data_IF_857241549385
#
_entry.id   IF_857241549385
#
_cell.length_a   1.000
_cell.length_b   1.000
_cell.length_c   1.000
_cell.angle_alpha   90.00
_cell.angle_beta   90.00
_cell.angle_gamma   90.00
#
_symmetry.space_group_name_H-M   'P 1'
#
loop_
_entity.id
_entity.type
_entity.pdbx_description
1 polymer ?
#
# COMPACT_ATOMS: atom_id res chain seq x y z
N UNK A 1 -15.96 -20.43 1.21
CA UNK A 1 -15.77 -19.59 0.35
C UNK A 1 -14.76 -18.57 0.25
N UNK A 2 -13.77 -18.71 0.53
CA UNK A 2 -12.40 -17.89 0.30
C UNK A 2 -12.48 -17.52 -1.30
N UNK A 3 -12.98 -16.12 -1.98
CA UNK A 3 -12.69 -16.06 -3.01
C UNK A 3 -10.75 -15.72 -2.68
N UNK A 4 -10.10 -15.97 -3.60
CA UNK A 4 -8.59 -15.52 -3.76
C UNK A 4 -8.61 -14.01 -3.67
N UNK A 5 -8.47 -13.46 -3.35
CA UNK A 5 -8.21 -11.94 -3.48
C UNK A 5 -6.83 -11.77 -4.27
N UNK A 6 -7.39 -10.93 -5.51
CA UNK A 6 -6.62 -10.90 -6.78
C UNK A 6 -6.04 -9.62 -6.40
N UNK A 7 -4.91 -8.70 -6.58
CA UNK A 7 -4.54 -7.86 -6.84
C UNK A 7 -5.25 -6.70 -8.21
N UNK A 8 -5.48 -6.13 -7.75
CA UNK A 8 -6.25 -4.92 -8.47
C UNK A 8 -5.60 -3.81 -9.37
N UNK A 9 -4.43 -3.67 -8.62
CA UNK A 9 -3.04 -2.71 -9.20
C UNK A 9 -1.89 -3.26 -9.62
N UNK A 10 -1.38 -2.59 -10.13
CA UNK A 10 0.41 -2.72 -10.87
C UNK A 10 1.10 -2.85 -9.32
N UNK A 11 1.47 -3.90 -9.01
CA UNK A 11 3.25 -3.22 -7.57
C UNK A 11 3.96 -3.77 -8.01
N UNK A 12 4.90 -3.13 -7.45
CA UNK A 12 6.38 -2.95 -7.88
C UNK A 12 7.19 -2.69 -6.84
N UNK A 13 7.83 -3.81 -6.64
CA UNK A 13 9.26 -3.01 -5.45
C UNK A 13 9.74 -1.62 -5.76
N UNK A 14 9.62 -1.09 -4.64
CA UNK A 14 9.65 0.27 -4.79
C UNK A 14 11.33 1.10 -4.50
N UNK A 15 12.25 -0.17 -4.32
CA UNK A 15 13.66 -0.06 -3.69
C UNK A 15 14.26 -1.37 -4.20
N UNK A 16 14.50 -1.62 -5.44
CA UNK A 16 15.11 -2.86 -5.60
C UNK A 16 16.43 -3.18 -5.51
N UNK A 17 17.55 -1.81 -5.24
CA UNK A 17 18.83 -2.42 -4.99
C UNK A 17 18.72 -1.89 -3.31
N UNK A 18 17.98 -1.59 -2.72
CA UNK A 18 18.03 -1.39 -1.17
C UNK A 18 17.74 -2.35 0.32
N UNK A 19 19.07 -2.59 0.61
CA UNK A 19 19.52 -3.52 1.74
C UNK A 19 18.94 -2.48 3.03
N UNK A 20 18.24 -3.29 4.42
CA UNK A 20 18.14 -3.55 5.99
C UNK A 20 19.83 -3.76 6.05
N UNK A 21 19.78 -2.85 7.48
CA UNK A 21 20.81 -3.38 8.24
C UNK A 21 21.40 -4.80 8.41
N UNK A 22 20.22 -5.72 8.10
CA UNK A 22 20.78 -6.98 8.41
C UNK A 22 21.10 -7.92 6.80
N UNK A 23 21.10 -6.42 5.71
CA UNK A 23 21.79 -6.86 4.45
C UNK A 23 20.40 -7.88 3.25
N UNK A 24 19.64 -7.83 4.19
CA UNK A 24 18.15 -8.45 2.95
C UNK A 24 18.12 -7.29 1.84
N UNK A 25 17.27 -7.36 0.93
CA UNK A 25 16.50 -6.70 0.61
C UNK A 25 15.52 -5.91 0.97
N UNK A 26 15.15 -4.69 0.98
CA UNK A 26 13.55 -4.08 1.69
C UNK A 26 12.23 -4.69 0.78
N UNK A 27 11.84 -5.45 2.14
CA UNK A 27 10.49 -5.75 1.17
C UNK A 27 9.50 -4.46 1.20
N UNK A 28 9.87 -3.96 0.11
CA UNK A 28 9.27 -2.66 -0.01
C UNK A 28 7.96 -2.65 -1.56
N UNK A 29 7.11 -1.76 -1.51
CA UNK A 29 6.29 -2.77 -2.48
C UNK A 29 5.18 -1.30 -2.76
N UNK A 30 5.10 -0.37 -4.03
CA UNK A 30 4.40 0.35 -4.38
C UNK A 30 3.18 0.07 -5.47
N UNK A 31 1.85 0.50 -5.18
CA UNK A 31 1.36 -0.01 -5.98
C UNK A 31 1.07 1.42 -7.03
N UNK A 32 0.68 1.30 -8.23
CA UNK A 32 0.00 2.13 -9.31
C UNK A 32 -1.36 1.60 -10.05
N UNK A 33 -1.92 2.62 -10.30
CA UNK A 33 -2.93 2.45 -10.56
C UNK A 33 -2.94 3.50 -12.21
N UNK A 34 -2.50 2.67 -13.49
CA UNK A 34 -2.47 3.54 -14.47
C UNK A 34 -0.44 4.14 -14.30
N UNK A 35 -0.52 5.09 -14.32
CA UNK A 35 0.76 6.17 -14.19
C UNK A 35 0.39 6.67 -12.81
N UNK A 36 -0.86 6.78 -12.13
CA UNK A 36 -1.03 7.27 -10.62
C UNK A 36 -0.13 6.25 -9.57
N UNK A 37 0.32 6.91 -8.70
CA UNK A 37 0.82 5.95 -7.52
C UNK A 37 -0.70 6.26 -6.53
N UNK A 38 -0.87 4.52 -6.10
CA UNK A 38 -2.16 3.98 -5.82
C UNK A 38 -2.01 3.77 -4.00
N UNK A 39 -1.05 3.86 -3.45
CA UNK A 39 -0.15 3.19 -2.19
C UNK A 39 0.97 2.41 -2.09
N UNK A 40 1.20 2.16 -1.14
CA UNK A 40 2.86 1.45 -0.29
C UNK A 40 2.58 0.57 0.64
N UNK A 41 2.95 -0.61 0.60
CA UNK A 41 3.20 -1.48 1.63
C UNK A 41 4.90 -1.85 1.82
N UNK A 42 5.56 -1.68 3.39
CA UNK A 42 6.57 -2.35 3.67
C UNK A 42 6.76 -2.98 4.69
N UNK A 43 7.39 -4.37 5.02
CA UNK A 43 7.39 -4.87 6.06
C UNK A 43 8.25 -3.93 7.14
N UNK A 44 7.84 -3.58 8.06
CA UNK A 44 8.83 -3.37 9.30
C UNK A 44 9.81 -4.67 9.77
N UNK A 45 10.97 -3.84 9.82
CA UNK A 45 11.89 -4.87 10.25
C UNK A 45 12.29 -4.40 11.86
N UNK A 46 12.58 -2.34 12.05
CA UNK A 46 13.14 -1.72 12.89
C UNK A 46 12.25 -1.57 13.91
N UNK A 47 11.18 -1.15 13.96
CA UNK A 47 9.77 -0.83 14.66
C UNK A 47 9.91 -2.02 15.69
N UNK A 48 8.94 -1.81 16.85
CA UNK A 48 8.03 -2.32 17.85
C UNK A 48 6.96 -3.60 16.75
N UNK A 49 6.73 -2.92 15.93
CA UNK A 49 5.79 -3.75 14.52
C UNK A 49 6.71 -4.60 14.06
N UNK A 50 8.13 -4.86 14.08
CA UNK A 50 8.48 -5.61 13.39
C UNK A 50 7.69 -7.38 13.42
N UNK A 51 8.48 -7.57 11.73
CA UNK A 51 7.45 -8.69 11.36
C UNK A 51 5.68 -8.73 10.89
N UNK A 52 5.32 -6.77 11.03
CA UNK A 52 3.78 -6.37 10.16
C UNK A 52 4.50 -5.55 9.27
N UNK A 53 3.36 -5.46 7.82
CA UNK A 53 3.12 -5.00 6.68
C UNK A 53 2.70 -3.86 6.99
N UNK A 54 3.27 -2.66 7.17
CA UNK A 54 3.07 -1.46 7.16
C UNK A 54 2.33 -0.93 5.76
N UNK A 55 1.18 -0.78 5.61
CA UNK A 55 0.50 -0.14 4.13
C UNK A 55 0.60 1.11 4.38
N UNK A 56 0.48 2.06 3.34
CA UNK A 56 -0.18 3.50 3.04
C UNK A 56 -1.14 3.82 1.85
N UNK A 57 -1.82 4.32 1.91
CA UNK A 57 -2.94 4.58 1.15
C UNK A 57 -2.21 6.19 0.51
N UNK A 58 -2.67 5.90 -0.76
CA UNK A 58 -2.59 7.39 -1.27
C UNK A 58 -3.65 8.13 -1.85
N UNK A 59 -3.72 9.13 -2.19
CA UNK A 59 -4.55 9.87 -2.88
C UNK A 59 -4.54 10.23 -4.55
N UNK A 60 -6.02 10.45 -5.27
CA UNK A 60 -5.54 10.28 -6.55
C UNK A 60 -5.17 12.01 -6.96
N UNK A 61 -5.14 12.19 -8.26
CA UNK A 61 -4.54 13.58 -9.03
C UNK A 61 -5.62 14.09 -8.58
N UNK A 62 -5.95 15.42 -8.70
CA UNK A 62 -6.71 16.75 -8.18
C UNK A 62 -7.98 16.50 -7.35
N UNK A 63 -7.33 15.66 -6.45
CA UNK A 63 -8.30 15.83 -5.07
C UNK A 63 -8.18 16.29 -3.88
N UNK A 64 -9.07 17.50 -3.66
CA UNK A 64 -8.45 18.47 -2.62
C UNK A 64 -9.53 18.62 -1.72
N UNK A 65 -9.24 17.96 -0.40
CA UNK A 65 -10.49 17.59 0.73
C UNK A 65 -9.36 17.45 2.09
N UNK A 66 -9.78 16.57 2.87
CA UNK A 66 -9.27 15.46 3.74
C UNK A 66 -10.21 14.33 3.84
N UNK A 67 -8.75 13.71 4.30
CA UNK A 67 -7.89 12.37 3.30
C UNK A 67 -9.22 11.21 4.40
N UNK A 68 -9.12 10.09 3.80
CA UNK A 68 -9.91 9.16 4.47
C UNK A 68 -9.22 8.53 5.41
N UNK A 69 -9.29 8.12 6.87
CA UNK A 69 -8.69 8.27 7.91
C UNK A 69 -9.55 6.83 8.20
N UNK A 70 -8.33 5.94 8.77
CA UNK A 70 -6.79 5.90 8.72
C UNK A 70 -6.32 6.17 7.38
N UNK A 71 -5.37 6.71 7.28
CA UNK A 71 -4.75 6.59 5.67
C UNK A 71 -3.74 5.44 5.57
N UNK A 72 -2.79 5.25 6.76
CA UNK A 72 -2.15 4.21 7.00
C UNK A 72 -2.02 3.03 8.39
N UNK A 73 -1.37 2.12 7.91
CA UNK A 73 -1.72 1.39 9.52
C UNK A 73 -1.07 0.07 8.81
N UNK A 74 -1.19 -1.26 9.73
CA UNK A 74 -0.49 -2.50 9.47
C UNK A 74 -1.20 -3.49 9.73
N UNK A 75 -0.59 -4.35 8.84
CA UNK A 75 -1.82 -6.17 8.59
C UNK A 75 -0.70 -7.02 9.10
N UNK A 76 -0.72 -8.43 9.19
CA UNK A 76 0.36 -9.06 9.46
C UNK A 76 0.81 -9.58 8.21
N UNK A 77 -0.21 -9.62 7.28
CA UNK A 77 0.14 -10.39 5.68
C UNK A 77 1.17 -9.30 4.75
N UNK A 78 1.48 -9.18 3.60
CA UNK A 78 1.66 -8.51 2.69
C UNK A 78 0.64 -8.25 1.35
N UNK A 79 -0.26 -9.60 1.54
CA UNK A 79 -1.63 -9.50 1.04
C UNK A 79 -2.90 -8.49 1.23
N UNK A 80 -2.58 -8.65 2.91
CA UNK A 80 -3.43 -7.85 3.68
C UNK A 80 -3.54 -6.66 3.86
N UNK A 81 -2.17 -6.51 4.02
CA UNK A 81 -1.66 -4.47 3.43
C UNK A 81 -1.78 -3.82 2.30
N UNK A 82 -1.64 -5.21 1.18
CA UNK A 82 -2.22 -4.46 -0.27
C UNK A 82 -3.35 -4.49 -0.62
N UNK A 83 -4.13 -5.14 -0.06
CA UNK A 83 -5.76 -5.20 -0.18
C UNK A 83 -5.89 -4.20 0.23
N UNK A 84 -6.07 -3.63 1.55
CA UNK A 84 -6.23 -2.52 2.31
C UNK A 84 -5.53 -1.48 2.02
N UNK A 85 -4.56 -1.44 1.39
CA UNK A 85 -4.05 -0.49 0.17
C UNK A 85 -5.02 -0.15 -0.82
N UNK A 86 -5.25 -1.40 -1.62
CA UNK A 86 -6.37 -1.01 -2.76
C UNK A 86 -7.78 -0.72 -2.45
N UNK A 87 -8.10 -1.45 -0.74
CA UNK A 87 -9.54 -0.55 -1.12
C UNK A 87 -9.52 0.69 -0.53
N UNK A 88 -8.32 1.41 0.06
CA UNK A 88 -8.35 2.67 0.42
C UNK A 88 -8.48 3.78 -0.83
N UNK A 89 -7.49 3.80 -1.91
CA UNK A 89 -7.33 4.07 -3.07
C UNK A 89 -8.79 4.04 -3.76
N UNK A 90 -9.30 2.81 -3.94
CA UNK A 90 -10.68 2.67 -4.33
C UNK A 90 -11.45 3.72 -3.86
N UNK A 91 -11.38 3.69 -2.09
CA UNK A 91 -12.29 4.72 -1.61
C UNK A 91 -12.07 6.10 -1.69
N UNK A 92 -11.02 6.12 -2.19
CA UNK A 92 -10.61 7.54 -2.09
C UNK A 92 -11.09 8.27 -3.77
N UNK A 93 -10.68 7.41 -5.15
CA UNK A 93 -11.22 7.89 -6.39
C UNK A 93 -13.00 7.84 -5.64
N UNK A 94 -13.54 6.98 -5.54
CA UNK A 94 -14.75 6.85 -5.18
C UNK A 94 -15.20 8.38 -4.47
N UNK A 95 -14.89 9.08 -3.58
CA UNK A 95 -14.67 9.91 -2.53
C UNK A 95 -14.85 11.80 -3.28
N UNK A 96 -13.85 11.45 -4.55
CA UNK A 96 -13.10 12.33 -5.61
C UNK A 96 -13.54 11.97 -6.59
N UNK A 97 -15.45 11.43 -6.85
CA UNK A 97 -16.11 11.30 -8.04
C UNK A 97 -15.45 10.64 -9.15
N UNK A 98 -14.32 10.11 -9.41
CA UNK A 98 -13.54 9.73 -10.38
C UNK A 98 -13.64 7.96 -10.42
N UNK A 99 -15.05 7.45 -10.34
CA UNK A 99 -15.49 6.34 -10.87
C UNK A 99 -15.24 5.50 -12.16
#
# INVERSE_FOLDING_TARGET
MTGDWQKKYRWMRTWPGDRGLDGKLLEDYSAYDGEQYAGRIRLDQETLKKGQWQWSGSYPKGWSGQPIMPNRGYAPTAAEAARTAEEYWDAMKKKNGLD
#
